data_IF_046294883904
#
_entry.id   IF_046294883904
#
_cell.length_a   1.000
_cell.length_b   1.000
_cell.length_c   1.000
_cell.angle_alpha   90.00
_cell.angle_beta   90.00
_cell.angle_gamma   90.00
#
_symmetry.space_group_name_H-M   'P 1'
#
loop_
_entity.id
_entity.type
_entity.pdbx_description
1 polymer ?
#
# COMPACT_ATOMS: atom_id res chain seq x y z
N UNK A 1 49.85 -12.69 3.83
CA UNK A 1 48.82 -12.95 5.00
C UNK A 1 47.93 -11.32 4.34
N UNK A 2 48.26 -10.52 3.85
CA UNK A 2 47.27 -9.05 3.35
C UNK A 2 45.87 -9.69 2.94
N UNK A 3 46.33 -10.46 2.00
CA UNK A 3 44.71 -10.92 0.41
C UNK A 3 44.14 -11.95 1.23
N UNK A 4 44.35 -12.10 2.67
CA UNK A 4 43.18 -13.34 3.27
C UNK A 4 42.44 -12.36 4.12
N UNK A 5 42.72 -11.16 4.95
CA UNK A 5 41.79 -10.60 5.54
C UNK A 5 41.43 -9.22 5.02
N UNK A 6 41.16 -9.01 3.92
CA UNK A 6 40.64 -8.13 2.66
C UNK A 6 39.25 -9.16 2.48
N UNK A 7 39.52 -10.61 1.97
CA UNK A 7 38.20 -11.25 1.83
C UNK A 7 37.83 -11.60 2.96
N UNK A 8 37.96 -12.04 4.10
CA UNK A 8 37.69 -11.71 5.53
C UNK A 8 36.22 -10.97 5.85
N UNK A 9 36.87 -9.27 5.17
CA UNK A 9 36.42 -8.06 5.40
C UNK A 9 35.05 -7.97 4.08
N UNK A 10 35.15 -8.57 3.49
CA UNK A 10 34.04 -8.40 2.19
C UNK A 10 33.39 -9.68 2.52
N UNK A 11 33.44 -10.97 3.17
CA UNK A 11 32.51 -11.76 3.63
C UNK A 11 31.46 -11.08 4.75
N UNK A 12 32.34 -10.77 5.58
CA UNK A 12 31.64 -10.10 6.75
C UNK A 12 30.48 -8.56 6.22
N UNK A 13 30.91 -8.07 5.74
CA UNK A 13 30.14 -7.24 4.91
C UNK A 13 29.13 -7.81 4.09
N UNK A 14 29.19 -8.69 3.06
CA UNK A 14 27.82 -8.92 2.12
C UNK A 14 27.05 -9.92 3.45
N UNK A 15 27.25 -10.86 4.41
CA UNK A 15 26.47 -11.22 5.49
C UNK A 15 25.49 -10.23 6.24
N UNK A 16 26.17 -9.00 6.47
CA UNK A 16 25.89 -7.93 7.54
C UNK A 16 25.07 -6.65 6.60
N UNK A 17 24.85 -6.97 5.27
CA UNK A 17 24.35 -6.10 3.84
C UNK A 17 23.29 -7.13 3.97
N UNK A 18 22.63 -8.37 4.21
CA UNK A 18 21.72 -8.66 4.10
C UNK A 18 20.70 -9.04 4.73
N UNK A 19 20.80 -8.38 5.96
CA UNK A 19 19.61 -7.77 7.04
C UNK A 19 19.98 -6.26 6.56
N UNK A 20 19.54 -6.06 5.07
CA UNK A 20 18.93 -4.59 4.47
C UNK A 20 17.24 -4.68 5.37
N UNK A 21 17.32 -3.73 6.18
CA UNK A 21 16.20 -2.94 6.74
C UNK A 21 15.26 -2.76 5.80
N UNK A 22 13.96 -3.75 6.11
CA UNK A 22 12.42 -2.97 5.21
C UNK A 22 12.65 -1.95 5.84
N UNK A 23 12.35 -0.92 5.16
CA UNK A 23 11.98 0.11 6.00
C UNK A 23 10.25 0.00 6.63
N UNK A 24 10.26 -0.55 7.93
CA UNK A 24 8.65 -0.83 8.63
C UNK A 24 8.26 0.51 8.34
N UNK A 25 6.88 0.68 7.19
CA UNK A 25 5.94 1.60 7.82
C UNK A 25 5.40 1.73 8.68
N UNK A 26 5.85 1.99 9.50
CA UNK A 26 4.93 2.22 10.98
C UNK A 26 4.63 3.70 11.24
N UNK A 27 3.11 3.90 10.55
CA UNK A 27 2.32 4.99 10.83
C UNK A 27 2.72 5.45 12.30
N UNK A 28 3.39 6.47 12.63
CA UNK A 28 3.51 7.90 13.45
C UNK A 28 1.98 9.05 13.40
N UNK A 29 1.32 8.32 12.84
CA UNK A 29 -0.74 9.26 13.84
C UNK A 29 -0.39 8.85 14.77
N UNK A 30 -0.54 10.23 15.71
CA UNK A 30 -1.06 9.72 16.71
C UNK A 30 -2.56 8.51 17.07
N UNK A 31 -2.77 8.53 15.91
CA UNK A 31 -4.14 7.20 16.15
C UNK A 31 -3.07 5.82 16.37
N UNK A 32 -3.85 5.36 16.90
CA UNK A 32 -3.30 3.79 17.29
C UNK A 32 -3.65 3.02 16.53
N UNK A 33 -3.51 2.09 15.96
CA UNK A 33 -3.65 0.70 15.45
C UNK A 33 -4.55 0.40 16.08
N UNK A 34 -5.77 -0.54 16.16
CA UNK A 34 -6.61 -1.36 16.40
C UNK A 34 -7.12 -2.64 15.80
N UNK A 35 -7.18 -3.91 16.04
CA UNK A 35 -7.88 -4.89 15.46
C UNK A 35 -9.51 -4.17 15.02
N UNK A 36 -9.63 -4.64 13.78
CA UNK A 36 -11.06 -4.52 13.38
C UNK A 36 -12.61 -4.58 14.27
N UNK A 37 -12.50 -5.48 14.98
CA UNK A 37 -13.59 -6.01 15.90
C UNK A 37 -13.40 -4.69 17.00
N UNK A 38 -12.71 -3.68 17.57
CA UNK A 38 -12.39 -2.99 18.67
C UNK A 38 -13.16 -1.64 17.45
N UNK A 39 -12.73 -1.41 16.43
CA UNK A 39 -13.62 -0.16 15.54
C UNK A 39 -14.63 -0.43 14.96
N UNK A 40 -15.05 -1.39 14.27
CA UNK A 40 -16.62 -1.93 13.89
C UNK A 40 -17.09 -3.54 14.41
N UNK A 41 -17.94 -2.96 15.31
CA UNK A 41 -19.12 -3.91 16.21
C UNK A 41 -19.12 -5.06 15.17
N UNK A 42 -19.64 -4.53 14.03
CA UNK A 42 -20.29 -5.89 13.15
C UNK A 42 -20.18 -5.63 11.71
N UNK A 43 -20.31 -6.23 11.05
CA UNK A 43 -20.38 -6.13 9.36
C UNK A 43 -21.10 -4.47 9.11
N UNK A 44 -21.98 -4.69 9.44
CA UNK A 44 -23.18 -3.28 9.28
C UNK A 44 -22.12 -1.92 9.38
N UNK A 45 -21.65 -1.96 10.36
CA UNK A 45 -20.67 -0.87 11.19
C UNK A 45 -19.30 -0.59 10.62
N UNK A 46 -18.60 -1.68 9.54
CA UNK A 46 -17.50 -1.89 8.74
C UNK A 46 -17.89 -1.28 7.33
N UNK A 47 -19.21 -1.86 6.93
CA UNK A 47 -19.80 -1.58 6.09
C UNK A 47 -20.33 0.39 5.99
N UNK A 48 -21.04 0.53 6.51
CA UNK A 48 -21.06 2.09 6.47
C UNK A 48 -20.33 3.15 7.27
N UNK A 49 -19.51 2.86 7.65
CA UNK A 49 -18.26 3.77 8.05
C UNK A 49 -17.21 3.62 7.95
N UNK A 50 -16.29 2.62 7.27
CA UNK A 50 -14.93 2.20 6.98
C UNK A 50 -14.99 3.74 5.86
N UNK A 51 -15.59 3.79 4.84
CA UNK A 51 -15.35 4.73 3.42
C UNK A 51 -16.23 5.86 3.59
N UNK A 52 -16.68 6.03 4.85
CA UNK A 52 -17.38 7.09 4.96
C UNK A 52 -18.72 7.28 4.48
N UNK A 53 -19.64 6.54 4.53
CA UNK A 53 -20.69 6.12 4.38
C UNK A 53 -21.13 6.27 2.78
N UNK A 54 -19.96 5.49 2.08
CA UNK A 54 -20.44 5.50 0.67
C UNK A 54 -21.18 4.22 0.59
N UNK A 55 -20.85 3.42 1.36
CA UNK A 55 -22.03 2.45 1.47
C UNK A 55 -23.30 2.02 2.53
N UNK A 56 -23.84 1.37 2.15
CA UNK A 56 -25.25 1.10 3.24
C UNK A 56 -25.29 -0.23 3.46
N UNK A 57 -25.65 -0.98 5.01
CA UNK A 57 -26.10 -2.35 4.54
C UNK A 57 -27.40 -2.35 4.52
N UNK A 58 -27.62 -3.85 3.23
CA UNK A 58 -28.59 -4.16 2.71
C UNK A 58 -29.01 -5.38 2.70
N UNK A 59 -30.46 -5.53 3.68
CA UNK A 59 -30.42 -7.05 3.81
C UNK A 59 -31.78 -7.76 2.68
N UNK A 60 -32.25 -7.17 1.56
CA UNK A 60 -33.05 -7.90 0.66
C UNK A 60 -31.96 -7.78 -0.44
N UNK A 61 -32.15 -8.77 -0.49
CA UNK A 61 -30.66 -9.01 -1.97
C UNK A 61 -31.27 -8.11 -3.44
N UNK A 62 -32.46 -8.36 -3.32
CA UNK A 62 -32.83 -7.39 -4.83
C UNK A 62 -32.38 -6.28 -5.03
N UNK A 63 -32.25 -5.64 -4.09
CA UNK A 63 -31.64 -4.52 -3.43
C UNK A 63 -29.98 -4.28 -3.22
N UNK A 64 -29.57 -5.40 -3.04
CA UNK A 64 -28.01 -5.41 -2.73
C UNK A 64 -27.02 -5.77 -3.83
N UNK A 65 -25.97 -4.34 -4.21
CA UNK A 65 -24.83 -4.93 -4.64
C UNK A 65 -24.11 -5.63 -4.35
N UNK A 66 -23.10 -6.52 -4.57
CA UNK A 66 -21.99 -7.71 -4.22
C UNK A 66 -20.81 -6.98 -5.35
N UNK A 67 -19.59 -6.75 -4.53
CA UNK A 67 -18.71 -6.12 -4.31
C UNK A 67 -17.51 -7.53 -5.16
N UNK A 68 -18.19 -8.29 -5.50
CA UNK A 68 -17.53 -9.56 -6.33
C UNK A 68 -18.69 -10.22 -6.83
N UNK A 69 -18.39 -11.26 -7.85
CA UNK A 69 -19.15 -12.18 -8.41
C UNK A 69 -18.35 -13.22 -9.32
N UNK A 70 -18.95 -14.47 -9.16
CA UNK A 70 -18.12 -15.70 -10.21
C UNK A 70 -18.93 -15.66 -11.87
N UNK A 71 -20.54 -15.25 -11.70
CA UNK A 71 -21.29 -14.93 -12.86
C UNK A 71 -21.11 -14.81 -13.82
N UNK A 72 -21.37 -15.34 -15.07
CA UNK A 72 -21.21 -14.33 -16.48
C UNK A 72 -21.20 -13.14 -17.07
N UNK A 73 -22.68 -13.08 -16.29
CA UNK A 73 -23.12 -11.96 -15.98
C UNK A 73 -22.93 -11.04 -15.12
N UNK A 74 -23.06 -9.57 -15.01
CA UNK A 74 -23.04 -9.00 -13.43
C UNK A 74 -24.23 -8.86 -13.47
N UNK A 75 -24.23 -9.24 -12.33
CA UNK A 75 -25.25 -9.59 -11.42
C UNK A 75 -26.16 -7.80 -10.69
N UNK A 76 -25.03 -7.06 -10.57
CA UNK A 76 -25.06 -6.01 -10.18
C UNK A 76 -26.09 -5.03 -11.37
N UNK A 77 -26.06 -5.15 -12.11
CA UNK A 77 -27.32 -4.54 -13.45
C UNK A 77 -28.62 -5.15 -13.23
N UNK A 78 -28.82 -6.45 -12.63
CA UNK A 78 -30.10 -6.65 -12.39
C UNK A 78 -30.58 -5.71 -10.90
N UNK A 79 -29.92 -5.98 -9.77
CA UNK A 79 -29.91 -4.89 -8.72
C UNK A 79 -29.83 -3.46 -9.09
N UNK A 80 -29.52 -2.81 -9.96
CA UNK A 80 -29.48 -1.63 -10.79
C UNK A 80 -30.80 -1.44 -11.05
N UNK A 81 -31.57 -2.49 -12.33
CA UNK A 81 -32.78 -2.43 -12.87
C UNK A 81 -34.00 -2.00 -11.51
N UNK A 82 -33.26 -3.23 -10.38
CA UNK A 82 -34.57 -3.56 -9.43
C UNK A 82 -34.70 -2.50 -8.53
N UNK A 83 -33.20 -1.32 -8.58
CA UNK A 83 -33.61 -0.14 -8.20
C UNK A 83 -34.75 1.29 -8.80
N UNK A 84 -34.86 1.15 -10.10
CA UNK A 84 -35.64 1.77 -10.87
C UNK A 84 -34.36 2.52 -12.00
N UNK A 85 -33.68 2.53 -11.99
CA UNK A 85 -32.42 2.67 -12.22
C UNK A 85 -32.39 1.74 -13.53
N UNK A 86 -30.91 2.38 -14.40
CA UNK A 86 -30.68 1.84 -15.80
C UNK A 86 -29.06 1.82 -15.60
N UNK A 87 -28.17 0.51 -16.35
CA UNK A 87 -27.13 0.47 -16.38
C UNK A 87 -26.57 1.77 -17.13
N UNK A 88 -25.51 2.16 -16.84
CA UNK A 88 -25.00 3.50 -16.95
C UNK A 88 -23.73 3.52 -18.60
N UNK A 89 -24.03 4.50 -19.35
CA UNK A 89 -23.17 4.47 -20.90
C UNK A 89 -21.72 5.33 -20.60
N UNK A 90 -22.09 6.01 -19.07
CA UNK A 90 -20.45 6.41 -18.27
C UNK A 90 -19.93 5.69 -17.27
N UNK A 91 -18.84 5.92 -17.53
CA UNK A 91 -18.34 5.72 -15.74
C UNK A 91 -18.52 6.85 -15.31
N UNK A 92 -19.01 7.40 -14.06
CA UNK A 92 -19.44 8.60 -13.25
C UNK A 92 -18.48 8.51 -12.38
N UNK A 93 -17.50 7.80 -12.14
CA UNK A 93 -16.10 8.27 -11.01
C UNK A 93 -15.05 8.56 -11.63
N UNK A 94 -14.05 8.94 -11.28
CA UNK A 94 -13.05 9.56 -11.85
C UNK A 94 -11.68 9.61 -11.66
N UNK A 95 -10.42 9.89 -11.70
CA UNK A 95 -9.40 9.93 -11.19
C UNK A 95 -8.64 8.68 -12.03
N UNK A 96 -8.90 7.36 -11.89
CA UNK A 96 -8.46 6.28 -12.56
C UNK A 96 -9.08 5.51 -13.57
N UNK A 97 -10.77 5.94 -13.63
CA UNK A 97 -11.39 5.47 -14.24
C UNK A 97 -11.63 5.86 -16.06
N UNK A 98 -12.31 4.76 -17.09
CA UNK A 98 -12.50 5.47 -18.06
C UNK A 98 -13.42 6.34 -17.86
N UNK A 99 -13.79 6.60 -19.31
CA UNK A 99 -14.69 7.50 -19.58
C UNK A 99 -16.72 6.77 -19.95
N UNK A 100 -16.23 6.06 -20.38
CA UNK A 100 -17.35 4.52 -20.57
C UNK A 100 -17.27 3.02 -20.57
N UNK A 101 -18.13 2.61 -20.30
CA UNK A 101 -17.45 0.81 -20.21
C UNK A 101 -17.25 0.27 -21.05
N UNK A 102 -16.32 -0.52 -20.66
CA UNK A 102 -16.24 -1.52 -22.25
C UNK A 102 -15.11 -2.49 -21.87
N UNK A 103 -14.78 -3.77 -22.54
CA UNK A 103 -14.14 -4.77 -22.60
C UNK A 103 -12.97 -4.61 -22.34
N UNK A 104 -12.21 -5.68 -21.39
CA UNK A 104 -10.55 -5.42 -21.23
C UNK A 104 -10.01 -6.51 -21.70
N UNK A 105 -8.49 -6.57 -22.07
CA UNK A 105 -8.13 -7.99 -22.85
C UNK A 105 -8.09 -9.33 -21.90
N UNK A 106 -7.47 -10.24 -22.42
CA UNK A 106 -7.85 -11.38 -21.53
C UNK A 106 -6.86 -12.10 -20.95
N UNK A 107 -5.44 -11.01 -20.46
CA UNK A 107 -4.60 -10.99 -19.42
C UNK A 107 -5.51 -9.88 -18.38
N UNK A 108 -6.66 -9.41 -18.24
CA UNK A 108 -6.98 -8.90 -17.35
C UNK A 108 -7.81 -10.14 -16.30
N UNK A 109 -6.63 -9.84 -14.80
CA UNK A 109 -6.88 -11.48 -14.44
C UNK A 109 -7.51 -11.00 -12.74
N UNK A 110 -6.88 -9.61 -12.16
CA UNK A 110 -7.05 -9.15 -10.93
C UNK A 110 -8.50 -8.93 -10.77
N UNK A 111 -8.99 -8.38 -11.67
CA UNK A 111 -10.62 -7.68 -11.29
C UNK A 111 -11.37 -8.50 -12.56
N UNK A 112 -11.36 -9.56 -13.02
CA UNK A 112 -11.63 -10.54 -14.15
C UNK A 112 -13.22 -10.35 -14.07
N UNK A 113 -14.31 -10.36 -12.89
CA UNK A 113 -15.27 -10.52 -13.08
C UNK A 113 -16.17 -9.15 -13.67
N UNK A 114 -15.39 -7.81 -14.30
CA UNK A 114 -16.12 -6.94 -15.12
C UNK A 114 -15.18 -6.91 -16.10
N UNK A 115 -14.44 -8.21 -16.92
CA UNK A 115 -13.51 -7.94 -18.26
C UNK A 115 -14.40 -7.67 -18.79
N UNK A 116 -15.39 -8.54 -19.36
CA UNK A 116 -16.65 -8.26 -20.28
C UNK A 116 -16.99 -6.61 -20.37
N UNK A 117 -17.33 -5.57 -19.58
CA UNK A 117 -17.67 -4.51 -19.46
C UNK A 117 -17.78 -3.60 -18.18
N UNK A 118 -15.90 -3.29 -18.24
CA UNK A 118 -15.40 -2.07 -16.99
C UNK A 118 -15.24 -0.95 -17.18
N UNK A 119 -15.47 -0.11 -16.15
CA UNK A 119 -14.59 0.72 -16.03
C UNK A 119 -13.45 1.50 -15.81
N UNK A 120 -12.43 0.20 -15.52
CA UNK A 120 -11.14 0.22 -14.85
C UNK A 120 -10.36 -0.29 -16.50
N UNK A 121 -9.13 -0.33 -16.51
CA UNK A 121 -7.79 -0.77 -17.35
C UNK A 121 -6.98 -1.97 -16.85
N UNK A 122 -6.74 -2.77 -17.62
CA UNK A 122 -5.92 -3.21 -17.36
C UNK A 122 -4.49 -3.32 -16.34
N UNK A 123 -4.04 -2.08 -16.21
CA UNK A 123 -3.11 -1.30 -16.23
C UNK A 123 -3.34 -0.82 -15.06
N UNK A 124 -4.50 -0.33 -14.38
CA UNK A 124 -5.00 0.43 -13.21
C UNK A 124 -5.19 -1.38 -12.39
N UNK A 125 -5.76 -2.18 -12.95
CA UNK A 125 -5.38 -3.29 -11.69
C UNK A 125 -4.77 -4.60 -11.92
N UNK A 126 -3.47 -4.23 -12.84
CA UNK A 126 -2.50 -5.42 -12.96
C UNK A 126 -1.90 -6.50 -11.99
N UNK A 127 -2.37 -5.84 -10.57
CA UNK A 127 -2.16 -6.75 -9.73
C UNK A 127 -2.28 -6.08 -8.28
N UNK A 128 -2.70 -6.78 -7.22
CA UNK A 128 -2.58 -6.15 -5.94
C UNK A 128 -1.77 -4.96 -5.21
N UNK A 129 -0.47 -5.20 -5.74
CA UNK A 129 0.20 -4.22 -5.45
C UNK A 129 0.19 -3.28 -6.05
N UNK A 130 -0.22 -3.11 -7.11
CA UNK A 130 -0.48 -2.07 -8.21
C UNK A 130 -1.78 -1.57 -7.71
N UNK A 131 -2.82 -1.97 -6.91
CA UNK A 131 -3.94 -1.65 -6.63
C UNK A 131 -3.78 -0.42 -5.66
N UNK A 132 -2.82 -1.36 -4.72
CA UNK A 132 -2.40 -0.91 -3.38
C UNK A 132 -1.71 0.56 -3.27
N UNK A 133 -0.80 0.51 -4.36
CA UNK A 133 -0.12 1.76 -4.73
C UNK A 133 -0.58 2.71 -5.78
N UNK A 134 -1.47 2.49 -6.28
CA UNK A 134 -2.70 3.99 -7.19
C UNK A 134 -3.21 5.12 -6.39
N UNK A 135 -3.01 5.29 -5.22
CA UNK A 135 -3.32 6.61 -4.92
C UNK A 135 -2.08 6.79 -3.81
N UNK A 136 -1.27 6.18 -4.04
CA UNK A 136 -0.19 6.82 -2.74
C UNK A 136 -0.20 5.78 -1.32
N UNK A 137 1.05 6.24 -0.32
CA UNK A 137 1.10 5.12 0.59
C UNK A 137 0.57 5.39 2.03
N UNK A 138 -0.43 6.75 2.12
CA UNK A 138 -0.94 6.92 2.97
C UNK A 138 -2.66 6.48 2.50
N UNK A 139 -2.71 5.37 1.84
CA UNK A 139 -3.71 5.32 1.11
C UNK A 139 -3.99 3.95 1.04
N UNK A 140 -2.78 2.95 1.41
CA UNK A 140 -2.40 1.61 1.72
C UNK A 140 -3.35 1.36 2.92
N UNK A 141 -4.19 0.05 2.57
CA UNK A 141 -5.09 -0.67 3.13
C UNK A 141 -4.46 -1.14 4.39
N UNK A 142 -3.29 -1.54 4.08
CA UNK A 142 -2.66 -2.21 5.28
C UNK A 142 -1.08 -1.53 6.12
N UNK A 143 -1.65 -0.06 6.20
CA UNK A 143 -1.12 1.13 7.06
C UNK A 143 -0.75 -0.33 8.34
N UNK A 144 -1.59 -0.46 9.22
CA UNK A 144 -1.01 -0.82 10.29
C UNK A 144 -0.07 -2.23 10.41
N UNK A 145 0.37 -2.56 9.19
CA UNK A 145 1.14 -4.16 9.03
C UNK A 145 0.73 -4.90 7.94
N UNK A 146 1.06 -5.84 7.46
CA UNK A 146 -0.14 -6.91 6.88
C UNK A 146 -0.66 -7.26 7.01
N UNK A 147 -2.40 -7.34 6.49
CA UNK A 147 -3.34 -7.90 6.71
C UNK A 147 -3.33 -9.23 6.08
N UNK A 148 -3.90 -10.45 6.89
CA UNK A 148 -4.00 -11.66 6.70
C UNK A 148 -4.60 -12.08 4.96
N UNK A 149 -4.23 -13.03 4.49
CA UNK A 149 -4.94 -12.63 3.22
C UNK A 149 -6.18 -13.06 2.90
N UNK A 150 -6.87 -13.83 4.40
CA UNK A 150 -8.29 -14.10 4.14
C UNK A 150 -8.85 -12.13 4.19
N UNK A 151 -8.37 -11.55 4.80
CA UNK A 151 -9.33 -9.93 4.63
C UNK A 151 -8.52 -9.51 3.91
N UNK A 152 -7.45 -9.41 3.16
CA UNK A 152 -6.85 -8.50 2.02
C UNK A 152 -7.50 -8.63 0.92
N UNK A 153 -7.83 -10.23 0.62
CA UNK A 153 -8.79 -10.15 -0.75
C UNK A 153 -9.93 -9.22 -0.41
N UNK A 154 -10.78 -8.88 0.73
CA UNK A 154 -12.33 -8.18 0.99
C UNK A 154 -11.14 -7.02 0.03
N UNK A 155 -10.13 -6.11 0.60
CA UNK A 155 -9.87 -5.16 0.19
C UNK A 155 -9.59 -5.09 -1.51
N UNK A 156 -8.99 -6.11 -2.13
CA UNK A 156 -8.99 -6.42 -3.00
C UNK A 156 -10.28 -6.10 -4.28
N UNK A 157 -11.20 -7.02 -3.58
CA UNK A 157 -12.48 -7.13 -4.02
C UNK A 157 -13.31 -5.17 -3.96
N UNK A 158 -13.26 -4.83 -2.88
CA UNK A 158 -13.74 -3.67 -2.84
C UNK A 158 -13.16 -2.35 -4.20
N UNK A 159 -11.51 -2.71 -3.85
CA UNK A 159 -11.30 -1.39 -5.20
C UNK A 159 -11.22 -2.16 -5.93
N UNK A 160 -11.08 -3.43 -6.52
CA UNK A 160 -12.17 -4.15 -7.83
C UNK A 160 -13.25 -3.26 -8.11
N UNK A 161 -14.41 -3.58 -7.77
CA UNK A 161 -15.45 -3.05 -7.33
C UNK A 161 -15.90 -1.70 -7.82
N UNK A 162 -14.77 -0.88 -6.54
CA UNK A 162 -14.79 0.76 -6.73
C UNK A 162 -14.21 1.18 -8.31
N UNK A 163 -12.98 0.54 -8.73
CA UNK A 163 -12.73 1.11 -9.89
C UNK A 163 -13.55 0.77 -11.68
N UNK A 164 -13.76 -0.73 -11.37
CA UNK A 164 -14.21 -1.48 -12.49
C UNK A 164 -15.61 -1.65 -12.50
N UNK A 165 -16.62 -1.48 -11.75
CA UNK A 165 -18.03 -1.61 -11.80
C UNK A 165 -18.99 -0.23 -12.28
N UNK A 166 -19.54 -0.69 -13.10
CA UNK A 166 -20.14 1.05 -14.38
C UNK A 166 -21.30 1.13 -13.52
N UNK A 167 -22.06 0.57 -12.33
CA UNK A 167 -23.12 1.24 -11.51
C UNK A 167 -22.31 1.93 -10.73
N UNK A 168 -21.29 1.66 -9.84
CA UNK A 168 -20.93 2.47 -8.93
C UNK A 168 -21.08 3.99 -8.90
N UNK A 169 -21.14 4.27 -10.07
CA UNK A 169 -21.11 5.86 -10.64
C UNK A 169 -22.21 6.61 -9.86
N UNK A 170 -23.40 5.42 -10.60
CA UNK A 170 -24.34 5.94 -10.03
C UNK A 170 -24.84 6.87 -8.63
N UNK A 171 -23.80 6.00 -7.76
CA UNK A 171 -23.78 6.40 -6.44
C UNK A 171 -22.88 7.88 -6.06
N UNK A 172 -22.57 7.97 -7.10
CA UNK A 172 -21.20 9.06 -6.91
C UNK A 172 -22.11 10.95 -5.74
N UNK A 173 -21.49 10.96 -4.58
CA UNK A 173 -21.98 11.83 -3.43
C UNK A 173 -22.55 13.16 -4.89
N UNK A 174 -21.34 13.50 -5.71
CA UNK A 174 -21.61 14.97 -6.27
C UNK A 174 -22.01 14.48 -7.37
N UNK A 175 -22.84 13.79 -8.27
CA UNK A 175 -23.44 14.08 -9.42
C UNK A 175 -23.13 15.47 -10.27
N UNK A 176 -23.02 15.38 -11.51
CA UNK A 176 -23.17 16.51 -12.39
C UNK A 176 -23.87 17.54 -12.47
N UNK A 177 -25.08 16.98 -12.03
CA UNK A 177 -26.36 18.36 -11.87
C UNK A 177 -26.13 18.67 -10.57
N UNK A 178 -24.93 18.19 -9.47
CA UNK A 178 -24.82 18.79 -8.30
C UNK A 178 -23.41 19.73 -8.08
N UNK A 179 -22.76 19.04 -8.77
CA UNK A 179 -21.14 19.24 -8.33
C UNK A 179 -20.96 20.71 -9.00
N UNK A 180 -20.08 21.20 -8.65
CA UNK A 180 -19.96 22.54 -8.12
C UNK A 180 -18.20 22.68 -8.21
N UNK A 181 -17.44 22.96 -8.90
CA UNK A 181 -16.16 22.74 -9.09
C UNK A 181 -15.40 24.34 -8.03
N UNK A 182 -16.16 25.42 -8.44
CA UNK A 182 -16.14 26.47 -7.04
C UNK A 182 -15.85 25.91 -5.52
N UNK A 183 -16.84 24.63 -5.13
CA UNK A 183 -16.92 24.50 -3.91
C UNK A 183 -15.46 23.26 -3.40
N UNK A 184 -14.95 24.26 -2.86
CA UNK A 184 -13.76 22.96 -2.01
C UNK A 184 -14.14 21.60 -1.49
N UNK A 185 -15.82 21.08 -1.09
CA UNK A 185 -15.97 20.28 -0.75
C UNK A 185 -16.38 19.15 -1.58
N UNK A 186 -16.79 19.83 -2.18
CA UNK A 186 -16.70 18.99 -4.17
C UNK A 186 -15.96 18.11 -4.67
N UNK A 187 -16.35 16.88 -5.34
CA UNK A 187 -15.09 16.05 -5.56
C UNK A 187 -16.45 15.18 -6.56
N UNK A 188 -15.33 14.87 -7.49
CA UNK A 188 -15.62 13.56 -8.64
C UNK A 188 -15.24 12.10 -8.46
N UNK A 189 -14.95 11.65 -7.04
CA UNK A 189 -14.86 10.29 -6.95
C UNK A 189 -15.34 9.94 -5.59
N UNK A 190 -15.93 10.35 -4.24
CA UNK A 190 -16.87 10.41 -3.87
C UNK A 190 -17.85 9.52 -4.09
N UNK A 191 -18.06 8.15 -3.07
CA UNK A 191 -19.71 7.27 -3.55
C UNK A 191 -20.11 7.89 -2.30
N UNK A 192 -21.55 7.62 -2.16
CA UNK A 192 -22.61 7.68 -0.88
C UNK A 192 -23.49 6.77 -0.99
N UNK A 193 -23.96 6.14 -0.18
CA UNK A 193 -25.56 5.59 0.19
C UNK A 193 -25.07 4.21 -1.16
N UNK A 194 -24.07 3.89 -1.24
CA UNK A 194 -24.22 2.39 -2.02
C UNK A 194 -24.78 1.37 -1.96
N UNK A 195 -26.17 0.43 -1.55
CA UNK A 195 -26.47 -0.51 -0.80
C UNK A 195 -25.47 -1.97 -1.16
N UNK A 196 -24.71 -2.71 -0.23
CA UNK A 196 -24.13 -3.18 -0.48
C UNK A 196 -24.68 -4.95 0.53
N UNK A 197 -24.32 -5.92 -0.03
CA UNK A 197 -25.36 -6.93 0.15
C UNK A 197 -24.84 -7.10 1.71
N UNK A 198 -25.23 -7.36 2.51
CA UNK A 198 -24.88 -7.78 4.15
C UNK A 198 -24.19 -8.74 4.17
N UNK A 199 -24.15 -9.99 3.58
CA UNK A 199 -23.36 -11.09 3.62
C UNK A 199 -22.21 -10.50 3.36
N UNK A 200 -21.95 -9.72 2.32
CA UNK A 200 -20.69 -9.71 1.94
C UNK A 200 -19.75 -8.61 3.11
N UNK A 201 -20.42 -7.79 3.35
CA UNK A 201 -20.15 -7.02 4.90
C UNK A 201 -19.96 -7.76 6.37
N UNK A 202 -20.74 -8.93 6.54
CA UNK A 202 -20.69 -9.98 7.42
C UNK A 202 -19.19 -10.44 7.05
N UNK A 203 -19.28 -11.05 5.98
CA UNK A 203 -17.99 -11.71 6.00
C UNK A 203 -16.31 -10.85 5.81
N UNK A 204 -16.30 -9.97 5.44
CA UNK A 204 -15.69 -9.11 5.13
C UNK A 204 -15.08 -8.56 6.86
N UNK A 205 -16.11 -8.22 7.60
CA UNK A 205 -15.80 -8.02 8.81
C UNK A 205 -15.23 -9.32 9.81
N UNK A 206 -15.93 -10.40 9.63
CA UNK A 206 -15.07 -12.17 10.19
C UNK A 206 -14.14 -12.16 9.75
N UNK A 207 -13.36 -11.96 8.36
CA UNK A 207 -12.17 -11.86 7.91
C UNK A 207 -11.22 -10.98 8.43
N UNK A 208 -11.56 -10.27 8.57
CA UNK A 208 -10.43 -9.20 8.89
C UNK A 208 -10.28 -8.96 10.63
N UNK A 209 -11.24 -9.72 11.10
CA UNK A 209 -11.49 -9.85 12.77
C UNK A 209 -10.69 -9.17 13.46
N UNK A 210 -9.45 -9.74 13.44
CA UNK A 210 -8.12 -9.36 14.50
C UNK A 210 -7.42 -9.08 13.92
N UNK A 211 -6.79 -8.83 12.82
CA UNK A 211 -6.18 -7.83 11.77
C UNK A 211 -5.85 -6.40 11.92
N UNK A 212 -5.30 -5.64 12.40
CA UNK A 212 -4.75 -4.38 12.89
C UNK A 212 -4.96 -3.32 11.66
N UNK A 213 -5.36 -2.54 11.87
CA UNK A 213 -6.57 -1.35 11.03
C UNK A 213 -6.48 -0.14 11.39
N UNK A 214 -6.25 0.88 10.97
CA UNK A 214 -6.21 2.58 11.16
C UNK A 214 -7.01 3.13 11.25
N UNK A 215 -7.89 4.05 12.11
CA UNK A 215 -9.01 4.92 12.00
C UNK A 215 -9.17 5.52 12.96
N UNK A 216 -9.77 6.99 12.61
CA UNK A 216 -10.38 7.60 13.99
C UNK A 216 -11.47 7.05 14.58
N UNK A 217 -11.96 7.71 16.08
CA UNK A 217 -13.01 6.77 16.79
C UNK A 217 -14.25 6.76 16.02
N UNK A 218 -14.49 7.52 14.71
CA UNK A 218 -16.05 7.46 14.05
C UNK A 218 -15.33 5.98 12.69
N UNK A 219 -14.25 5.06 12.69
CA UNK A 219 -14.09 4.34 12.27
C UNK A 219 -13.74 4.64 10.75
N UNK A 220 -13.55 6.16 10.39
CA UNK A 220 -13.34 6.33 8.99
C UNK A 220 -11.95 6.15 8.54
N UNK A 221 -11.86 5.23 7.36
CA UNK A 221 -10.40 4.64 6.90
C UNK A 221 -9.68 6.40 6.37
N UNK A 222 -10.34 6.83 5.80
CA UNK A 222 -9.59 8.64 5.15
C UNK A 222 -8.77 9.20 6.43
N UNK A 223 -9.92 8.89 7.28
CA UNK A 223 -9.40 10.03 9.02
C UNK A 223 -8.14 9.64 9.37
N UNK A 224 -7.68 8.30 8.84
CA UNK A 224 -6.19 7.96 8.76
C UNK A 224 -5.16 8.57 8.26
N UNK A 225 -5.54 8.22 6.82
CA UNK A 225 -4.65 8.48 5.41
C UNK A 225 -4.17 10.32 5.70
N UNK A 226 -5.18 10.96 5.93
CA UNK A 226 -5.02 12.47 6.23
C UNK A 226 -3.82 12.89 7.05
N UNK A 227 -3.21 11.91 8.29
CA UNK A 227 -2.62 12.17 9.51
C UNK A 227 -1.03 11.24 9.06
N UNK A 228 -1.11 10.60 7.91
CA UNK A 228 0.31 9.37 7.32
C UNK A 228 1.83 10.23 7.30
N UNK A 229 2.34 9.82 7.92
CA UNK A 229 3.88 10.56 8.57
C UNK A 229 4.57 8.95 8.29
N UNK A 230 5.45 9.06 6.82
CA UNK A 230 6.36 8.35 6.96
C UNK A 230 7.81 8.27 7.72
N UNK A 231 7.85 7.47 8.74
CA UNK A 231 9.47 7.42 9.50
C UNK A 231 10.34 6.53 8.54
N UNK A 232 11.68 7.31 7.66
CA UNK A 232 12.69 7.29 7.68
C UNK A 232 13.32 5.94 9.00
N UNK A 233 13.50 5.01 8.57
CA UNK A 233 14.28 4.15 9.67
C UNK A 233 15.85 4.44 9.23
N UNK A 234 16.58 5.16 10.37
CA UNK A 234 17.54 5.35 10.89
C UNK A 234 18.63 4.59 9.51
N UNK A 235 19.08 5.09 8.81
CA UNK A 235 19.84 4.39 7.52
C UNK A 235 20.93 3.63 8.51
N UNK A 236 21.17 2.64 8.21
CA UNK A 236 21.99 1.40 8.84
C UNK A 236 23.02 1.56 7.99
N UNK A 237 23.46 2.07 7.10
CA UNK A 237 24.21 2.20 5.95
C UNK A 237 25.44 3.45 6.42
N UNK A 238 24.64 4.53 6.98
CA UNK A 238 25.46 5.41 7.87
C UNK A 238 25.77 5.25 8.94
N UNK A 239 25.79 4.25 9.48
CA UNK A 239 26.17 3.62 11.12
C UNK A 239 27.21 3.00 10.44
N UNK A 240 27.10 2.26 9.64
CA UNK A 240 27.96 1.01 9.21
C UNK A 240 29.32 1.56 7.92
N UNK A 241 28.46 2.63 7.92
CA UNK A 241 29.44 3.68 7.23
C UNK A 241 30.76 4.73 8.00
N UNK A 242 30.44 5.03 9.21
CA UNK A 242 30.53 5.51 10.32
C UNK A 242 31.98 4.88 11.05
N UNK A 243 31.28 3.55 11.23
CA UNK A 243 32.27 2.25 12.27
C UNK A 243 33.06 2.27 10.98
N UNK A 244 32.78 1.95 9.94
CA UNK A 244 33.86 1.51 8.83
C UNK A 244 34.92 2.53 8.57
N UNK A 245 34.48 3.30 8.56
CA UNK A 245 35.37 4.67 8.25
C UNK A 245 36.41 4.61 9.79
N UNK A 246 35.76 4.76 10.98
CA UNK A 246 36.60 5.17 12.06
C UNK A 246 37.41 4.13 12.26
N UNK A 247 37.24 2.30 11.78
CA UNK A 247 38.46 1.56 11.94
C UNK A 247 39.47 1.55 10.41
N UNK A 248 39.02 1.82 9.67
CA UNK A 248 40.50 2.05 8.55
C UNK A 248 41.31 3.88 9.23
N UNK A 249 40.75 4.55 9.84
CA UNK A 249 41.67 5.60 10.44
C UNK A 249 42.71 5.08 11.70
N UNK A 250 41.98 4.27 12.22
CA UNK A 250 42.56 3.53 13.42
C UNK A 250 43.67 2.45 12.79
N UNK A 251 43.58 1.78 11.70
CA UNK A 251 44.37 0.74 11.17
C UNK A 251 45.85 1.63 10.70
N UNK A 252 45.37 2.82 9.68
CA UNK A 252 46.45 3.91 9.35
C UNK A 252 47.34 4.60 10.05
N UNK A 253 46.74 4.68 11.22
CA UNK A 253 47.32 5.54 12.42
C UNK A 253 48.38 4.01 13.12
N UNK A 254 48.03 3.32 13.19
CA UNK A 254 48.58 2.08 14.09
C UNK A 254 49.77 1.65 12.87
N UNK A 255 49.38 1.89 11.86
CA UNK A 255 50.41 1.52 10.56
C UNK A 255 51.42 2.58 10.91
N UNK A 256 50.99 3.65 10.30
CA UNK A 256 51.99 5.08 10.80
C UNK A 256 52.95 5.05 11.85
N UNK A 257 52.45 4.66 13.22
CA UNK A 257 52.82 4.39 14.59
C UNK A 257 53.80 3.40 14.19
N UNK A 258 53.35 2.40 13.88
CA UNK A 258 54.61 1.33 13.36
C UNK A 258 55.84 1.55 12.36
N UNK A 259 55.18 2.02 11.71
CA UNK A 259 56.67 2.68 10.80
C UNK A 259 57.96 4.04 11.67
N UNK A 260 57.20 4.68 12.35
CA UNK A 260 57.91 5.42 12.88
C UNK A 260 59.00 5.34 14.10
N UNK A 261 58.08 3.65 14.66
CA UNK A 261 58.94 3.08 15.90
C UNK A 261 59.80 2.14 15.47
N UNK A 262 59.98 1.81 13.82
CA UNK A 262 61.15 1.15 13.40
C UNK A 262 62.00 2.16 12.80
N UNK A 263 61.62 3.22 12.10
CA UNK A 263 62.49 4.25 11.82
C UNK A 263 63.44 4.45 13.46
N UNK A 264 63.48 4.81 14.24
CA UNK A 264 63.25 5.11 15.61
C UNK A 264 64.13 3.87 15.56
N UNK A 265 63.80 2.97 15.87
CA UNK A 265 64.61 1.70 16.15
C UNK A 265 65.77 1.18 15.45
N UNK A 266 66.01 1.84 14.35
CA UNK A 266 67.29 1.92 13.51
C UNK A 266 66.81 0.33 12.23
N UNK A 267 65.43 0.07 12.79
CA UNK A 267 65.08 -1.14 11.76
C UNK A 267 64.02 -0.67 10.66
N UNK A 268 64.44 0.20 9.46
CA UNK A 268 63.66 0.75 8.66
C UNK A 268 63.02 -0.24 7.77
N UNK A 269 61.26 -0.34 7.59
CA UNK A 269 60.89 -0.88 6.12
C UNK A 269 61.13 -0.54 4.97
N UNK A 270 61.50 0.32 4.92
CA UNK A 270 61.79 1.31 3.40
C UNK A 270 63.23 1.53 3.14
N UNK A 271 63.84 1.09 1.88
CA UNK A 271 65.59 1.27 1.67
C UNK A 271 65.55 2.77 1.47
N UNK A 272 66.51 3.81 1.68
CA UNK A 272 66.91 5.13 1.50
C UNK A 272 66.72 5.13 -0.37
N UNK A 273 65.98 6.08 -0.79
CA UNK A 273 66.01 6.14 -2.61
C UNK A 273 67.47 6.23 -3.15
N UNK A 274 68.40 5.89 -2.77
CA UNK A 274 69.51 6.19 -3.58
C UNK A 274 70.13 4.79 -3.25
N UNK A 275 69.46 3.62 -2.63
CA UNK A 275 69.67 2.21 -2.55
C UNK A 275 69.02 1.65 -3.61
N UNK A 276 67.74 2.41 -3.69
CA UNK A 276 66.82 1.29 -4.70
C UNK A 276 67.21 1.62 -6.17
N UNK A 277 67.70 2.47 -6.97
CA UNK A 277 68.18 2.94 -8.40
C UNK A 277 69.47 2.19 -8.86
N UNK A 278 70.35 1.82 -8.01
CA UNK A 278 71.59 0.89 -8.33
C UNK A 278 70.89 -1.11 -8.86
#
# INVERSE_FOLDING_TARGET
MFSALLLGAAILFSTLTHDLAEAKVVVTSDIPCRPFHEIYPSGRELCEKMWDGSFVYETNRSRAYTMWFFDQDNPNDDVTRNLGLSAPSLCHLRYLHKDTPGPEPDTFAECHPWKENSCCTEDTVSSVQKIKQSYGPEWHWDRCGPLTPACERFFVQEACFYECEPNAGLFRKYPDRHFNASDPSHNRWQMSGMPIWSDFCDAWHRACRNDQFCSHDDGNFFSCAATYTEEQAADGGTVVGIVFGCLVIVALIGVLGFLVFRERTGQPVFKPLEQQVS
#
